data_IF_679920817781
#
_entry.id   IF_679920817781
#
_cell.length_a   1.000
_cell.length_b   1.000
_cell.length_c   1.000
_cell.angle_alpha   90.00
_cell.angle_beta   90.00
_cell.angle_gamma   90.00
#
_symmetry.space_group_name_H-M   'P 1'
#
loop_
_entity.id
_entity.type
_entity.pdbx_description
1 polymer ?
#
# COMPACT_ATOMS: atom_id res chain seq x y z
N UNK A 1 18.40 -19.39 41.76
CA UNK A 1 17.66 -18.10 41.40
C UNK A 1 17.82 -17.42 40.75
N UNK A 2 19.46 -16.64 40.52
CA UNK A 2 19.45 -15.92 39.48
C UNK A 2 19.89 -16.03 38.33
N UNK A 3 19.92 -17.60 37.51
CA UNK A 3 20.14 -17.82 36.37
C UNK A 3 19.06 -18.24 35.59
N UNK A 4 17.75 -18.40 36.30
CA UNK A 4 16.18 -18.81 35.94
C UNK A 4 16.12 -17.36 35.40
N UNK A 5 15.88 -15.99 36.59
CA UNK A 5 15.45 -15.21 36.13
C UNK A 5 16.37 -13.98 35.02
N UNK A 6 17.83 -14.53 34.58
CA UNK A 6 18.29 -14.19 33.66
C UNK A 6 18.05 -14.69 32.53
N UNK A 7 17.42 -15.68 31.98
CA UNK A 7 17.17 -16.76 30.66
C UNK A 7 16.12 -16.14 30.74
N UNK A 8 14.73 -16.13 31.69
CA UNK A 8 13.55 -15.65 31.36
C UNK A 8 13.24 -14.21 31.41
N UNK A 9 14.13 -13.27 31.40
CA UNK A 9 14.37 -11.96 30.69
C UNK A 9 15.15 -12.15 29.48
N UNK A 10 15.96 -13.10 29.45
CA UNK A 10 16.30 -12.77 27.80
C UNK A 10 14.95 -13.63 27.08
N UNK A 11 14.06 -14.20 27.22
CA UNK A 11 13.22 -15.13 26.26
C UNK A 11 12.50 -14.09 25.85
N UNK A 12 11.53 -12.75 27.05
CA UNK A 12 11.03 -11.56 27.07
C UNK A 12 10.98 -11.11 26.12
N UNK A 13 12.26 -10.53 26.27
CA UNK A 13 13.39 -9.60 24.89
C UNK A 13 12.91 -10.37 23.66
N UNK A 14 13.09 -11.24 23.83
CA UNK A 14 13.32 -11.74 22.03
C UNK A 14 11.58 -11.76 21.36
N UNK A 15 10.56 -12.23 22.96
CA UNK A 15 9.57 -12.34 21.72
C UNK A 15 9.19 -11.13 21.93
N UNK A 16 9.32 -9.89 21.55
CA UNK A 16 9.47 -8.61 21.65
C UNK A 16 10.16 -8.38 20.02
N UNK A 17 10.66 -8.76 19.80
CA UNK A 17 11.50 -8.78 18.34
C UNK A 17 10.93 -9.66 17.04
N UNK A 18 9.44 -10.04 17.40
CA UNK A 18 8.51 -10.17 16.06
C UNK A 18 8.30 -8.82 15.44
N UNK A 19 9.34 -8.91 13.91
CA UNK A 19 9.02 -8.33 13.09
C UNK A 19 7.67 -8.56 12.40
N UNK A 20 6.96 -6.89 12.79
CA UNK A 20 5.76 -6.73 11.77
C UNK A 20 5.66 -7.62 10.41
N UNK A 21 5.91 -8.85 10.08
CA UNK A 21 5.86 -9.30 8.47
C UNK A 21 4.49 -8.58 7.50
N UNK A 22 5.21 -7.09 7.29
CA UNK A 22 4.68 -6.22 5.99
C UNK A 22 3.66 -4.68 6.91
N UNK A 23 3.75 -4.24 5.86
CA UNK A 23 3.32 -2.85 5.97
C UNK A 23 1.77 -2.72 5.85
N UNK A 24 0.82 -2.07 6.83
CA UNK A 24 -0.18 -1.84 6.55
C UNK A 24 -0.72 -0.35 6.54
N UNK A 25 -1.53 -0.06 5.08
CA UNK A 25 -1.70 1.61 4.96
C UNK A 25 -3.53 1.44 4.58
N UNK A 26 -3.89 2.69 4.55
CA UNK A 26 -5.23 2.73 5.22
C UNK A 26 -5.33 4.28 4.26
N UNK A 27 -6.43 4.42 3.25
CA UNK A 27 -6.65 5.24 2.41
C UNK A 27 -8.22 5.45 2.50
N UNK A 28 -8.74 6.82 3.51
CA UNK A 28 -9.81 6.68 3.73
C UNK A 28 -10.26 8.47 3.92
N UNK A 29 -11.53 8.86 3.07
CA UNK A 29 -11.80 9.60 2.26
C UNK A 29 -13.46 10.06 3.39
N UNK A 30 -13.82 10.87 4.05
CA UNK A 30 -15.01 11.36 4.56
C UNK A 30 -15.84 12.78 4.05
N UNK A 31 -17.05 12.46 3.82
CA UNK A 31 -17.87 13.43 3.45
C UNK A 31 -19.07 14.05 4.78
N UNK A 32 -19.20 14.61 5.31
CA UNK A 32 -20.29 14.88 6.06
C UNK A 32 -20.21 14.18 7.69
N UNK A 33 -18.99 13.78 8.26
CA UNK A 33 -19.26 12.81 9.05
C UNK A 33 -19.33 11.44 8.43
N UNK A 34 -19.54 10.69 7.52
CA UNK A 34 -19.37 9.52 6.51
C UNK A 34 -18.32 9.38 5.72
N UNK A 35 -18.04 7.88 5.94
CA UNK A 35 -16.87 7.47 4.78
C UNK A 35 -17.42 7.28 3.50
N UNK A 36 -16.81 8.10 2.47
CA UNK A 36 -17.13 8.31 1.11
C UNK A 36 -16.15 7.42 0.18
N UNK A 37 -14.71 6.88 1.43
CA UNK A 37 -14.26 5.95 0.46
C UNK A 37 -13.54 5.40 2.16
N UNK A 38 -13.49 4.08 1.83
CA UNK A 38 -12.61 3.54 3.17
C UNK A 38 -11.95 2.14 2.65
N UNK A 39 -10.64 1.70 2.25
CA UNK A 39 -9.30 1.03 1.74
C UNK A 39 -8.42 0.67 3.33
N UNK A 40 -8.36 -0.45 2.83
CA UNK A 40 -7.16 -0.89 3.72
C UNK A 40 -6.17 -2.11 2.56
N UNK A 41 -4.92 -1.45 2.94
CA UNK A 41 -3.85 -2.08 2.10
C UNK A 41 -2.95 -2.73 3.05
N UNK A 42 -2.43 -3.63 2.88
CA UNK A 42 -1.99 -4.85 3.55
C UNK A 42 -0.88 -5.76 2.59
N UNK A 43 0.60 -5.27 2.99
CA UNK A 43 1.73 -5.88 2.09
C UNK A 43 2.32 -7.01 2.66
N UNK A 44 3.39 -7.83 2.69
CA UNK A 44 3.49 -8.66 2.90
C UNK A 44 4.45 -9.25 1.73
N UNK A 45 5.47 -9.84 2.42
CA UNK A 45 6.86 -10.72 1.23
C UNK A 45 6.43 -10.99 0.41
N UNK A 46 4.90 -11.62 0.60
CA UNK A 46 4.13 -12.71 0.00
C UNK A 46 2.87 -12.04 -1.10
N UNK A 47 2.41 -11.38 -0.53
CA UNK A 47 1.21 -10.65 -1.08
C UNK A 47 1.05 -9.65 -1.31
N UNK A 48 0.25 -9.12 -1.61
CA UNK A 48 -0.81 -7.21 -1.05
C UNK A 48 -2.01 -7.32 -0.85
N UNK A 49 -2.27 -7.74 0.23
CA UNK A 49 -4.08 -7.77 0.05
C UNK A 49 -4.85 -5.96 0.13
N UNK A 50 -6.28 -6.25 -0.38
CA UNK A 50 -6.86 -5.04 -0.95
C UNK A 50 -7.93 -5.41 -0.36
N UNK A 51 -8.54 -4.16 0.62
CA UNK A 51 -9.98 -4.67 1.18
C UNK A 51 -10.90 -3.54 1.22
N UNK A 52 -11.65 -3.30 0.22
CA UNK A 52 -12.77 -2.49 -0.02
C UNK A 52 -13.35 -2.52 1.73
N UNK A 53 -13.59 -1.47 2.46
CA UNK A 53 -14.12 -1.38 3.68
C UNK A 53 -15.34 -0.52 3.66
N UNK A 54 -15.16 0.53 2.47
CA UNK A 54 -16.98 1.21 2.43
C UNK A 54 -16.26 2.17 1.57
N UNK A 55 -17.57 2.56 0.24
CA UNK A 55 -17.41 3.27 -1.02
C UNK A 55 -19.17 4.31 -1.08
N UNK A 56 -18.77 5.67 -1.01
CA UNK A 56 -20.33 5.98 -1.26
C UNK A 56 -20.82 5.72 -2.66
N UNK A 57 -19.45 4.88 -4.20
CA UNK A 57 -20.05 4.26 -5.18
C UNK A 57 -20.91 3.34 -4.87
N UNK A 58 -20.54 2.40 -4.23
CA UNK A 58 -20.93 0.95 -3.91
C UNK A 58 -19.61 0.34 -4.46
N UNK A 59 -18.91 0.77 -4.99
CA UNK A 59 -17.42 -0.25 -4.89
C UNK A 59 -16.26 1.03 -5.32
N UNK A 60 -14.85 0.08 -4.46
CA UNK A 60 -13.60 0.62 -4.67
C UNK A 60 -12.97 0.27 -5.79
N UNK A 61 -12.76 1.40 -6.56
CA UNK A 61 -11.65 0.93 -7.72
C UNK A 61 -9.99 1.17 -7.71
N UNK A 62 -9.73 -0.18 -7.50
CA UNK A 62 -8.00 -0.40 -7.68
C UNK A 62 -7.00 -0.31 -9.13
N UNK A 63 -6.08 0.33 -8.67
CA UNK A 63 -5.68 0.52 -9.71
C UNK A 63 -3.68 0.05 -9.24
N UNK A 64 -3.13 -0.80 -9.66
CA UNK A 64 -2.32 -1.53 -9.44
C UNK A 64 -0.97 -1.06 -10.58
N UNK A 65 -0.05 -0.77 -10.14
CA UNK A 65 0.73 0.40 -11.23
C UNK A 65 2.32 0.49 -10.60
N UNK A 66 2.94 0.27 -11.51
CA UNK A 66 4.59 0.48 -11.64
C UNK A 66 4.65 1.99 -11.92
N UNK A 67 5.94 2.89 -11.68
CA UNK A 67 6.29 4.17 -11.84
C UNK A 67 8.04 4.04 -12.48
N UNK A 68 8.15 3.94 -14.10
CA UNK A 68 9.43 3.65 -14.80
C UNK A 68 9.77 5.13 -14.57
N UNK A 69 10.92 5.52 -13.82
CA UNK A 69 11.45 7.17 -13.70
C UNK A 69 12.70 6.58 -14.76
N UNK A 70 12.94 7.51 -15.29
CA UNK A 70 14.09 7.79 -16.02
C UNK A 70 15.34 8.08 -15.31
N UNK A 71 16.75 6.93 -15.56
CA UNK A 71 17.52 7.04 -14.56
C UNK A 71 17.71 8.75 -14.56
N UNK A 72 18.53 9.04 -13.10
CA UNK A 72 18.69 10.17 -12.71
C UNK A 72 20.23 10.56 -12.92
N UNK A 73 20.26 11.07 -14.85
CA UNK A 73 21.50 12.07 -14.86
C UNK A 73 22.17 12.40 -14.31
N UNK A 74 23.85 12.48 -13.70
CA UNK A 74 24.25 13.19 -13.08
C UNK A 74 24.13 14.51 -13.42
N UNK A 75 23.82 15.08 -14.79
CA UNK A 75 23.82 16.18 -15.43
C UNK A 75 22.59 16.98 -14.92
N UNK A 76 21.29 16.75 -13.27
CA UNK A 76 20.54 17.45 -13.62
C UNK A 76 21.19 18.89 -12.82
N UNK A 77 21.42 19.91 -13.75
CA UNK A 77 21.85 21.52 -13.26
C UNK A 77 20.56 21.75 -12.89
N UNK A 78 20.94 22.56 -11.36
CA UNK A 78 19.78 23.29 -10.80
C UNK A 78 18.44 23.94 -12.08
N UNK A 79 17.69 23.62 -11.59
CA UNK A 79 16.75 24.06 -13.08
C UNK A 79 15.60 23.15 -13.91
N UNK A 80 16.27 22.45 -13.90
CA UNK A 80 15.86 21.37 -14.73
C UNK A 80 14.45 20.61 -14.41
N UNK A 81 12.94 20.68 -15.09
CA UNK A 81 12.16 20.17 -13.76
C UNK A 81 12.75 18.50 -13.80
N UNK A 82 12.01 17.71 -12.99
CA UNK A 82 11.92 16.63 -12.97
C UNK A 82 11.76 15.28 -14.03
N UNK A 83 12.56 14.69 -14.52
CA UNK A 83 11.79 13.66 -15.62
C UNK A 83 10.49 13.35 -15.22
N UNK A 84 9.46 13.48 -15.82
CA UNK A 84 8.15 13.06 -15.48
C UNK A 84 8.50 11.08 -15.73
N UNK A 85 8.03 10.07 -14.69
CA UNK A 85 8.27 8.91 -14.87
C UNK A 85 6.41 8.56 -15.27
N UNK A 86 7.02 7.80 -16.39
CA UNK A 86 5.92 6.49 -16.96
C UNK A 86 5.19 5.68 -16.23
N UNK A 87 3.55 5.91 -15.85
CA UNK A 87 3.36 4.91 -15.25
C UNK A 87 2.97 3.74 -16.09
N UNK A 88 3.25 2.54 -15.69
CA UNK A 88 2.93 1.32 -16.23
C UNK A 88 1.10 0.55 -15.37
N UNK A 89 0.33 0.54 -16.26
CA UNK A 89 -0.96 -0.33 -15.19
C UNK A 89 -0.15 -1.98 -15.50
N UNK A 90 -0.56 -2.39 -13.93
CA UNK A 90 -0.33 -3.53 -13.53
C UNK A 90 -1.89 -4.60 -13.83
N UNK A 91 -2.60 -3.83 -12.51
CA UNK A 91 -3.88 -4.23 -12.94
C UNK A 91 -4.51 -3.19 -12.43
N UNK A 92 -6.12 -3.64 -12.86
CA UNK A 92 -7.13 -2.58 -12.51
C UNK A 92 -7.91 -3.44 -12.21
N UNK A 93 -9.01 -2.85 -11.21
CA UNK A 93 -10.37 -4.12 -10.60
C UNK A 93 -11.54 -2.84 -9.59
N UNK A 94 -12.52 -3.13 -9.62
CA UNK A 94 -13.42 -3.34 -8.76
C UNK A 94 -13.75 -4.02 -7.37
N UNK A 95 -13.89 -3.10 -6.11
CA UNK A 95 -14.32 -4.36 -5.49
C UNK A 95 -15.17 -3.59 -4.63
N UNK A 96 -16.57 -4.56 -4.39
CA UNK A 96 -17.96 -4.22 -3.10
C UNK A 96 -16.85 -4.09 -2.04
N UNK A 97 -18.06 -3.40 -1.48
CA UNK A 97 -17.68 -3.16 -0.16
C UNK A 97 -17.70 -4.37 1.01
N UNK A 98 -16.87 -4.86 2.11
CA UNK A 98 -16.39 -6.18 2.36
C UNK A 98 -15.61 -7.54 1.75
N UNK A 99 -15.53 -6.64 0.77
CA UNK A 99 -14.90 -7.97 -0.65
C UNK A 99 -13.32 -7.37 -0.23
N UNK A 100 -12.40 -8.58 -0.29
CA UNK A 100 -10.83 -8.84 -0.35
C UNK A 100 -10.30 -9.24 -1.59
N UNK A 101 -9.08 -8.90 -2.05
CA UNK A 101 -8.24 -9.53 -2.81
C UNK A 101 -6.62 -9.00 -2.85
N UNK A 102 -6.54 -10.51 -2.81
CA UNK A 102 -5.19 -11.15 -3.00
C UNK A 102 -4.18 -10.72 -4.22
N UNK A 103 -3.38 -10.18 -4.00
CA UNK A 103 -2.29 -10.20 -5.55
C UNK A 103 -1.11 -10.69 -4.86
N UNK A 104 -0.79 -11.29 -5.93
CA UNK A 104 0.79 -12.16 -5.58
C UNK A 104 1.78 -11.81 -6.77
N UNK A 105 2.99 -11.96 -6.91
CA UNK A 105 3.92 -11.74 -7.83
C UNK A 105 4.10 -10.56 -8.56
N UNK A 106 3.69 -9.20 -7.27
CA UNK A 106 3.74 -8.05 -7.68
C UNK A 106 4.88 -7.58 -7.51
N UNK A 107 5.96 -6.89 -8.56
CA UNK A 107 6.94 -6.09 -8.32
C UNK A 107 7.37 -5.37 -7.52
N UNK A 108 8.25 -5.31 -6.20
CA UNK A 108 8.89 -4.39 -5.10
C UNK A 108 8.05 -3.15 -5.37
N UNK A 109 8.43 -2.69 -6.56
CA UNK A 109 8.17 -1.09 -6.95
C UNK A 109 6.66 -1.05 -7.38
N UNK A 110 5.91 -2.07 -7.17
CA UNK A 110 4.42 -1.52 -7.67
C UNK A 110 3.81 -0.97 -6.30
N UNK A 111 2.70 -0.22 -6.73
CA UNK A 111 2.02 1.08 -6.04
C UNK A 111 0.55 0.83 -6.31
N UNK A 112 -0.07 0.85 -5.07
CA UNK A 112 -1.87 0.77 -5.31
C UNK A 112 -2.15 2.30 -4.61
N UNK A 113 -2.99 2.11 -5.78
CA UNK A 113 -4.06 3.23 -6.11
C UNK A 113 -5.67 3.14 -5.57
N UNK A 114 -6.21 3.51 -5.34
CA UNK A 114 -7.80 3.32 -4.55
C UNK A 114 -8.80 4.84 -5.13
N UNK A 115 -9.85 4.69 -5.46
CA UNK A 115 -10.58 5.95 -5.48
C UNK A 115 -12.02 5.38 -5.39
N UNK A 116 -13.00 6.52 -5.53
CA UNK A 116 -14.34 6.05 -5.60
C UNK A 116 -14.77 5.63 -7.06
N UNK A 117 -14.67 6.71 -8.07
CA UNK A 117 -14.52 6.16 -9.57
C UNK A 117 -13.52 5.38 -9.90
N UNK A 118 -13.41 5.14 -11.29
CA UNK A 118 -12.24 4.36 -12.25
C UNK A 118 -11.43 4.85 -12.25
N UNK A 119 -9.90 4.86 -11.56
CA UNK A 119 -8.60 5.29 -11.07
C UNK A 119 -8.39 5.95 -12.67
N UNK A 120 -8.05 7.13 -12.82
CA UNK A 120 -7.59 8.29 -14.05
C UNK A 120 -5.60 7.93 -13.51
N UNK A 121 -5.32 8.38 -14.39
CA UNK A 121 -3.92 7.90 -14.67
C UNK A 121 -3.02 9.04 -13.62
N UNK A 122 -3.94 10.07 -12.81
CA UNK A 122 -3.52 10.65 -11.70
C UNK A 122 -3.71 10.48 -10.69
N UNK A 123 -3.90 9.07 -10.48
CA UNK A 123 -4.07 8.47 -8.48
C UNK A 123 -3.14 8.76 -7.77
N UNK A 124 -2.78 9.06 -6.72
CA UNK A 124 -2.09 9.55 -6.09
C UNK A 124 -2.31 8.61 -4.78
N UNK A 125 -1.59 8.08 -4.63
CA UNK A 125 -1.95 7.03 -2.88
C UNK A 125 -1.41 7.50 -2.23
#
# INVERSE_FOLDING_TARGET
MRLIASLVYCLLALAGCHERNGTTSITRATSDGRDVLFSKTQVTDAETNVHCLASSSGQCHYLIYEERCPAATTAANAGTPAPVCARKTLDSFALLPGQVRALHGLPAAAHTCVGRDAPTARCQG
#
